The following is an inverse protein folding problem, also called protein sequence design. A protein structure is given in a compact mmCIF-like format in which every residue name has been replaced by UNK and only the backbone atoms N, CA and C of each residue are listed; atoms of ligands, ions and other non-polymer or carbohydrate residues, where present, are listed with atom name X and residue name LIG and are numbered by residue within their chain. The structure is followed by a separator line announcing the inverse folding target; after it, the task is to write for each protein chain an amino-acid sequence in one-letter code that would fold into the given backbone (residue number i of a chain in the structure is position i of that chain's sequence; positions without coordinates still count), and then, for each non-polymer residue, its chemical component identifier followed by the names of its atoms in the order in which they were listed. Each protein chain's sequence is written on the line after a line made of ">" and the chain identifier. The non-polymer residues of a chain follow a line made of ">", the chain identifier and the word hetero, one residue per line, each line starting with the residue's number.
data_IF_167498582725
#
_entry.id   IF_167498582725
#
_cell.length_a   1.000
_cell.length_b   1.000
_cell.length_c   1.000
_cell.angle_alpha   90.00
_cell.angle_beta   90.00
_cell.angle_gamma   90.00
#
_symmetry.space_group_name_H-M   'P 1'
#
loop_
_entity.id
_entity.type
_entity.pdbx_description
1 polymer ?
#
# COMPACT_ATOMS: atom_id res chain seq x y z
N UNK A 1 9.74 29.26 8.47
CA UNK A 1 10.22 28.00 7.90
C UNK A 1 9.03 28.05 7.42
N UNK A 2 9.24 27.84 5.98
CA UNK A 2 8.27 27.78 5.23
C UNK A 2 7.93 25.78 5.64
N UNK A 3 6.69 25.25 5.65
CA UNK A 3 6.35 24.32 5.69
C UNK A 3 6.05 24.01 4.55
N UNK A 4 7.19 23.08 3.98
CA UNK A 4 7.28 22.72 2.52
C UNK A 4 6.47 21.67 2.50
N UNK A 5 5.51 21.60 2.73
CA UNK A 5 4.29 20.41 2.68
C UNK A 5 4.09 19.64 2.17
N UNK A 6 4.36 18.47 1.89
CA UNK A 6 4.71 18.10 1.03
C UNK A 6 3.71 17.23 0.10
N UNK A 7 3.80 16.84 -1.08
CA UNK A 7 2.95 16.88 -1.91
C UNK A 7 3.29 15.98 -2.41
N UNK A 8 2.06 14.64 -2.07
CA UNK A 8 2.03 13.54 -2.12
C UNK A 8 1.80 12.75 -3.74
N UNK A 9 0.64 13.92 -4.48
CA UNK A 9 0.67 14.16 -5.73
C UNK A 9 1.78 13.71 -6.72
N UNK A 10 2.78 14.62 -6.46
CA UNK A 10 4.31 14.48 -6.83
C UNK A 10 5.15 13.58 -6.21
N UNK A 11 5.16 12.76 -5.14
CA UNK A 11 5.64 12.13 -4.57
C UNK A 11 6.45 12.39 -3.52
N UNK A 12 6.10 13.89 -3.17
CA UNK A 12 7.06 14.90 -2.37
C UNK A 12 6.09 14.61 -0.62
N UNK A 13 7.38 14.24 -0.16
CA UNK A 13 7.20 13.80 1.32
C UNK A 13 7.86 14.97 1.95
N UNK A 14 6.81 15.10 3.46
CA UNK A 14 7.14 15.97 4.16
C UNK A 14 8.91 16.05 5.14
N UNK A 15 10.30 16.50 5.81
CA UNK A 15 11.04 16.28 5.65
C UNK A 15 11.48 14.76 6.77
N UNK A 16 10.25 14.58 7.87
CA UNK A 16 10.03 13.55 8.49
C UNK A 16 9.87 12.14 7.73
N UNK A 17 9.71 12.59 6.26
CA UNK A 17 9.77 10.84 5.59
C UNK A 17 10.25 11.22 4.51
N UNK A 18 11.82 12.08 4.72
CA UNK A 18 12.58 12.02 3.62
C UNK A 18 13.92 10.54 4.37
N UNK A 19 13.75 9.94 3.22
CA UNK A 19 14.65 8.57 3.45
C UNK A 19 15.86 8.95 3.25
N UNK A 20 16.59 9.93 2.95
CA UNK A 20 17.97 10.71 3.31
C UNK A 20 18.20 11.26 4.73
N UNK A 21 17.25 11.40 5.39
CA UNK A 21 17.84 11.76 6.80
C UNK A 21 17.85 10.59 7.63
N UNK A 22 17.00 9.44 6.88
CA UNK A 22 16.96 8.37 7.78
C UNK A 22 18.27 7.12 7.93
N UNK A 23 19.25 7.74 8.58
CA UNK A 23 20.22 7.26 8.47
C UNK A 23 20.80 5.84 8.38
N UNK A 24 19.78 5.07 8.67
CA UNK A 24 19.69 3.32 9.01
C UNK A 24 18.07 2.48 9.00
N UNK A 25 17.50 3.05 8.22
CA UNK A 25 15.94 2.94 7.91
C UNK A 25 15.69 3.32 6.72
N UNK A 26 15.02 2.40 6.05
CA UNK A 26 13.95 2.79 4.53
C UNK A 26 12.62 3.16 5.11
N UNK A 27 12.19 4.39 4.51
CA UNK A 27 11.22 4.48 4.99
C UNK A 27 10.37 3.31 4.25
N UNK A 28 9.07 2.85 4.71
CA UNK A 28 7.85 1.94 4.61
C UNK A 28 6.59 2.21 4.54
N UNK A 29 5.99 2.04 3.25
CA UNK A 29 4.57 2.20 3.28
C UNK A 29 3.92 1.01 3.24
N UNK A 30 3.38 1.08 4.34
CA UNK A 30 2.26 -0.18 5.03
C UNK A 30 1.01 0.14 3.58
N UNK A 31 0.15 -0.78 3.29
CA UNK A 31 -1.53 -1.17 2.96
C UNK A 31 -2.21 -1.32 4.29
N UNK A 32 -3.51 -1.00 4.03
CA UNK A 32 -4.35 -1.19 4.98
C UNK A 32 -4.25 -2.74 5.55
N UNK A 33 -4.14 -3.58 4.88
CA UNK A 33 -3.43 -5.22 5.04
C UNK A 33 -2.95 -5.44 5.96
N UNK A 34 -1.73 -5.20 4.97
CA UNK A 34 0.24 -5.17 6.35
C UNK A 34 -0.36 -4.63 7.73
N UNK A 35 -1.22 -3.30 7.86
CA UNK A 35 -1.46 -2.89 9.00
C UNK A 35 -1.90 -3.70 9.63
N UNK A 36 -2.73 -4.41 9.53
CA UNK A 36 -3.82 -4.99 10.28
C UNK A 36 -3.55 -6.60 10.71
N UNK A 37 -2.00 -7.08 9.76
CA UNK A 37 -1.42 -8.01 9.91
C UNK A 37 -0.71 -7.70 11.27
N UNK A 38 0.21 -6.37 10.76
CA UNK A 38 0.86 -6.28 12.25
C UNK A 38 0.52 -5.93 13.43
N UNK A 39 -0.86 -5.30 13.24
CA UNK A 39 -1.48 -5.06 14.68
C UNK A 39 -2.42 -6.07 15.08
N UNK A 40 -2.80 -6.98 14.37
CA UNK A 40 -3.22 -8.35 15.39
C UNK A 40 -2.34 -9.48 15.80
N UNK A 41 -0.90 -9.00 15.22
CA UNK A 41 0.01 -9.87 15.90
C UNK A 41 0.55 -8.88 16.80
N UNK A 42 0.70 -7.53 17.13
CA UNK A 42 0.68 -6.77 18.45
C UNK A 42 -0.13 -7.35 19.25
N UNK A 43 -1.64 -7.25 19.53
CA UNK A 43 -2.47 -7.67 19.93
C UNK A 43 -2.09 -8.99 20.44
N UNK A 44 -2.02 -10.00 19.85
CA UNK A 44 -1.66 -11.32 20.27
C UNK A 44 -0.54 -11.21 21.26
N UNK A 45 0.65 -10.98 20.97
CA UNK A 45 1.55 -10.40 21.71
C UNK A 45 1.37 -10.01 22.93
N UNK A 46 0.84 -9.08 22.97
CA UNK A 46 0.14 -7.86 24.24
C UNK A 46 -0.55 -9.00 25.08
N UNK A 47 -1.58 -9.72 24.38
CA UNK A 47 -2.92 -10.41 25.19
C UNK A 47 -1.73 -11.51 26.34
N UNK A 48 -1.23 -12.42 24.99
CA UNK A 48 -0.46 -13.58 25.79
C UNK A 48 0.72 -12.87 27.01
N UNK A 49 1.17 -11.95 26.90
CA UNK A 49 2.11 -11.44 27.29
C UNK A 49 1.13 -10.82 28.83
N UNK A 50 -0.24 -11.10 28.94
CA UNK A 50 -0.69 -9.78 29.84
C UNK A 50 -1.02 -8.91 29.83
N UNK A 51 -0.68 -8.11 29.13
CA UNK A 51 -0.78 -6.62 28.80
C UNK A 51 -2.10 -6.19 27.96
N UNK A 52 -2.94 -5.05 28.28
CA UNK A 52 -3.81 -4.56 27.39
C UNK A 52 -3.38 -4.19 26.19
N UNK A 53 -3.77 -3.98 24.85
CA UNK A 53 -3.77 -3.39 23.76
C UNK A 53 -4.33 -2.15 24.10
N UNK A 54 -3.75 -0.78 23.47
CA UNK A 54 -4.23 0.52 23.53
C UNK A 54 -5.58 0.81 22.63
N UNK A 55 -6.66 1.18 23.25
CA UNK A 55 -7.77 1.39 22.79
C UNK A 55 -7.61 1.86 21.15
N UNK A 56 -6.54 3.31 20.99
CA UNK A 56 -6.45 3.61 19.89
C UNK A 56 -5.86 2.46 18.76
N UNK A 57 -5.29 1.58 19.27
CA UNK A 57 -4.72 -0.09 18.50
C UNK A 57 -6.10 -0.68 18.25
N UNK A 58 -6.54 -1.08 18.75
CA UNK A 58 -7.58 -1.86 18.53
C UNK A 58 -8.92 -1.35 17.41
N UNK A 59 -9.50 0.78 17.89
CA UNK A 59 -9.60 0.76 16.92
C UNK A 59 -9.47 1.27 15.37
N UNK A 60 -8.30 0.97 15.42
CA UNK A 60 -7.43 1.11 14.15
C UNK A 60 -7.73 -0.22 13.34
N UNK A 61 -7.17 -1.38 14.86
CA UNK A 61 -7.07 -2.33 14.00
C UNK A 61 -8.82 -2.99 12.87
N UNK A 62 -9.61 -2.56 13.68
CA UNK A 62 -10.97 -2.99 13.64
C UNK A 62 -11.24 -2.09 12.24
N UNK A 63 -10.82 -0.78 12.01
CA UNK A 63 -11.46 0.22 10.54
C UNK A 63 -10.17 -0.86 10.14
N UNK A 64 -9.33 -1.31 10.28
CA UNK A 64 -8.40 -2.03 8.73
C UNK A 64 -8.94 -3.24 8.53
N UNK A 65 -9.18 -4.02 9.53
CA UNK A 65 -9.99 -5.22 9.33
C UNK A 65 -11.25 -5.28 8.16
N UNK A 66 -12.11 -4.08 8.53
CA UNK A 66 -13.58 -3.61 7.83
C UNK A 66 -13.22 -3.27 6.36
N UNK A 67 -12.02 -2.74 6.04
CA UNK A 67 -11.53 -2.47 5.09
C UNK A 67 -10.99 -3.43 4.18
N UNK A 68 -10.39 -4.28 4.74
CA UNK A 68 -9.76 -5.40 3.98
C UNK A 68 -10.58 -6.24 3.20
N UNK A 69 -12.20 -6.21 3.77
CA UNK A 69 -13.22 -7.69 3.28
C UNK A 69 -12.80 -8.92 3.92
N UNK A 70 -11.79 -9.05 4.97
CA UNK A 70 -10.88 -10.47 4.60
C UNK A 70 -11.41 -10.63 6.17
N UNK A 71 -11.86 -12.32 6.15
CA UNK A 71 -12.40 -12.82 7.17
C UNK A 71 -11.11 -13.68 8.10
N UNK A 72 -9.76 -13.61 7.44
CA UNK A 72 -8.79 -14.00 7.83
C UNK A 72 -7.63 -13.73 7.28
N UNK A 73 -7.01 -13.10 8.22
CA UNK A 73 -5.36 -12.66 8.50
C UNK A 73 -4.46 -13.20 7.59
N UNK A 74 -4.29 -14.86 7.88
CA UNK A 74 -3.10 -15.51 7.04
C UNK A 74 -3.39 -15.52 5.53
N UNK A 75 -4.67 -15.13 5.26
CA UNK A 75 -4.97 -15.14 3.33
C UNK A 75 -4.62 -13.66 2.81
N UNK A 76 -4.76 -12.50 4.15
CA UNK A 76 -4.13 -11.05 4.24
C UNK A 76 -2.92 -10.75 3.64
N UNK A 77 -2.60 -11.51 4.40
CA UNK A 77 -0.63 -11.49 4.73
C UNK A 77 -0.32 -12.36 2.94
N UNK A 78 -0.77 -13.29 2.98
CA UNK A 78 -0.15 -13.77 1.65
C UNK A 78 -0.11 -12.72 0.19
N UNK A 79 -1.36 -12.65 0.25
CA UNK A 79 -1.97 -11.72 -0.60
C UNK A 79 -0.82 -10.38 -0.80
N UNK A 80 -0.86 -10.07 0.77
CA UNK A 80 0.12 -8.66 0.41
C UNK A 80 1.31 -9.09 -0.12
N UNK A 81 1.96 -9.75 0.07
CA UNK A 81 3.08 -9.92 0.06
C UNK A 81 3.43 -10.51 -1.35
N UNK A 82 2.64 -11.41 -1.85
CA UNK A 82 2.30 -11.60 -3.23
C UNK A 82 2.07 -10.31 -4.65
N UNK A 83 1.02 -9.22 -4.34
CA UNK A 83 0.74 -8.38 -4.76
C UNK A 83 1.67 -7.09 -4.90
N UNK A 84 2.79 -7.08 -3.60
CA UNK A 84 3.80 -6.23 -3.56
C UNK A 84 5.09 -6.90 -4.10
N UNK A 85 5.32 -8.19 -4.31
CA UNK A 85 6.46 -8.64 -5.26
C UNK A 85 6.10 -8.26 -6.60
N UNK A 86 4.91 -8.78 -6.97
CA UNK A 86 4.61 -8.50 -8.40
C UNK A 86 4.42 -7.12 -8.72
N UNK A 87 3.89 -6.03 -8.27
CA UNK A 87 4.10 -4.83 -8.46
C UNK A 87 5.43 -4.26 -8.22
N UNK A 88 6.53 -4.58 -7.24
CA UNK A 88 7.92 -3.85 -7.28
C UNK A 88 8.64 -3.78 -8.36
N UNK A 89 8.61 -5.36 -8.97
CA UNK A 89 9.25 -5.62 -10.00
C UNK A 89 8.65 -5.39 -11.84
N UNK A 90 8.02 -4.38 -11.10
CA UNK A 90 7.26 -3.90 -12.64
C UNK A 90 7.38 -2.78 -12.90
N UNK A 91 8.21 -2.14 -14.11
CA UNK A 91 8.78 -1.10 -14.90
C UNK A 91 8.05 -0.92 -16.24
N UNK A 92 7.51 0.20 -16.31
CA UNK A 92 7.54 1.04 -17.88
C UNK A 92 8.80 1.70 -18.21
N UNK A 93 8.90 0.84 -19.40
CA UNK A 93 10.42 1.11 -20.81
C UNK A 93 9.95 2.03 -21.79
N UNK A 94 8.69 2.55 -21.58
CA UNK A 94 7.92 3.07 -22.56
C UNK A 94 8.49 4.79 -23.17
N UNK A 95 9.41 5.29 -22.13
CA UNK A 95 10.11 6.71 -22.42
C UNK A 95 11.48 6.46 -22.23
N UNK A 96 11.58 5.21 -22.28
CA UNK A 96 13.78 5.52 -22.26
C UNK A 96 14.00 4.82 -21.06
N UNK A 97 14.07 4.94 -20.05
CA UNK A 97 14.52 4.93 -18.99
C UNK A 97 13.36 4.12 -18.07
N UNK A 98 13.56 3.15 -17.60
CA UNK A 98 12.84 2.02 -16.92
C UNK A 98 12.02 2.66 -15.44
N UNK A 99 11.12 3.00 -15.59
CA UNK A 99 10.24 3.50 -14.09
C UNK A 99 9.60 2.41 -13.73
N UNK A 100 9.98 2.24 -12.49
CA UNK A 100 9.51 1.74 -11.35
C UNK A 100 8.39 2.32 -10.55
N UNK A 101 7.32 1.91 -9.87
CA UNK A 101 6.18 2.01 -9.21
C UNK A 101 6.97 2.48 -7.94
N UNK A 102 6.52 3.66 -7.28
CA UNK A 102 7.22 3.95 -5.77
C UNK A 102 6.35 3.33 -4.83
N UNK A 103 6.86 2.41 -3.60
CA UNK A 103 5.95 2.26 -3.02
C UNK A 103 5.09 2.70 -2.36
N UNK A 104 4.79 3.74 -2.34
CA UNK A 104 3.36 5.01 -1.76
C UNK A 104 2.72 4.34 -2.70
N UNK A 105 2.47 4.26 -4.15
CA UNK A 105 1.45 3.73 -5.26
C UNK A 105 1.31 2.35 -4.96
N UNK A 106 2.25 1.28 -4.95
CA UNK A 106 2.05 -0.01 -4.75
C UNK A 106 0.76 0.03 -3.32
N UNK A 107 1.03 1.06 -2.12
CA UNK A 107 0.43 1.12 -1.15
C UNK A 107 -1.11 1.37 -1.66
N UNK A 108 -0.50 2.84 -1.85
CA UNK A 108 -2.55 3.36 -2.74
C UNK A 108 -3.20 2.49 -3.64
N UNK A 109 -2.54 1.72 -4.33
CA UNK A 109 -3.02 0.83 -5.46
C UNK A 109 -4.16 -0.17 -4.65
N UNK A 110 -3.39 -0.73 -3.85
CA UNK A 110 -3.88 -1.70 -2.94
C UNK A 110 -5.00 -1.76 -2.27
N UNK A 111 -5.29 -0.18 -1.78
CA UNK A 111 -6.02 0.25 -0.74
C UNK A 111 -7.31 0.73 -1.09
N UNK A 112 -7.24 1.26 -2.55
CA UNK A 112 -8.37 2.02 -3.51
C UNK A 112 -8.54 1.59 -4.18
N UNK A 113 -7.81 0.52 -4.99
CA UNK A 113 -8.53 0.03 -6.35
C UNK A 113 -9.43 -1.05 -5.77
N UNK A 114 -10.28 -1.37 -6.92
CA UNK A 114 -11.63 -2.22 -7.32
C UNK A 114 -11.23 -3.02 -7.85
N UNK A 115 -12.22 -4.14 -8.28
CA UNK A 115 -12.25 -5.34 -9.10
C UNK A 115 -12.66 -4.37 -10.74
N UNK A 116 -13.42 -3.32 -10.64
CA UNK A 116 -13.97 -2.95 -11.59
C UNK A 116 -13.25 -1.19 -11.79
N UNK A 117 -12.04 -1.20 -11.28
CA UNK A 117 -11.10 -0.03 -11.36
C UNK A 117 -10.82 -0.04 -12.54
N UNK A 118 -10.92 1.18 -12.93
CA UNK A 118 -10.03 1.88 -14.18
C UNK A 118 -9.03 2.93 -14.21
N UNK A 119 -8.22 2.85 -15.37
CA UNK A 119 -6.88 3.37 -15.82
C UNK A 119 -7.11 4.66 -15.29
N UNK A 120 -7.97 5.31 -15.85
CA UNK A 120 -8.27 6.69 -15.35
C UNK A 120 -9.12 7.42 -13.77
N UNK A 121 -9.48 6.40 -13.56
CA UNK A 121 -10.24 6.37 -11.80
C UNK A 121 -9.02 6.29 -11.24
N UNK A 122 -7.86 5.42 -11.24
CA UNK A 122 -6.32 5.00 -10.68
C UNK A 122 -5.58 6.13 -10.67
N UNK A 123 -5.58 7.45 -11.68
CA UNK A 123 -4.82 8.10 -12.17
C UNK A 123 -5.60 9.63 -11.54
N UNK A 124 -6.65 9.37 -11.59
CA UNK A 124 -7.33 10.59 -10.67
C UNK A 124 -7.24 10.36 -9.31
N UNK A 125 -7.21 9.48 -8.35
CA UNK A 125 -7.14 9.02 -7.29
C UNK A 125 -5.64 9.15 -6.85
N UNK A 126 -4.83 8.46 -7.61
CA UNK A 126 -2.93 8.19 -7.39
C UNK A 126 -2.29 9.17 -8.66
N UNK A 127 -2.23 10.95 -8.75
CA UNK A 127 -2.26 11.03 -9.83
C UNK A 127 -0.14 11.15 -10.10
N UNK A 128 0.23 10.64 -9.28
CA UNK A 128 1.74 10.28 -9.18
C UNK A 128 1.62 9.32 -10.57
N UNK A 129 0.76 8.14 -10.80
CA UNK A 129 0.45 7.32 -11.61
C UNK A 129 0.44 7.84 -12.99
N UNK A 130 0.50 8.80 -13.50
CA UNK A 130 0.10 10.00 -14.42
C UNK A 130 1.40 10.22 -15.05
N UNK A 131 2.95 9.41 -14.40
CA UNK A 131 3.77 9.50 -15.48
C UNK A 131 4.17 8.13 -16.55
N UNK A 132 3.35 7.32 -16.00
CA UNK A 132 2.99 6.16 -17.13
C UNK A 132 2.42 6.62 -17.56
N UNK A 133 2.89 5.16 -18.91
CA UNK A 133 1.65 5.05 -20.23
C UNK A 133 0.77 4.46 -19.53
N UNK A 134 -0.75 4.88 -20.37
CA UNK A 134 -1.85 4.26 -20.09
C UNK A 134 -1.94 2.93 -20.28
N UNK A 135 -1.27 2.07 -20.77
CA UNK A 135 -1.30 0.39 -21.03
C UNK A 135 -0.17 0.02 -19.91
N UNK A 136 0.32 0.60 -19.23
CA UNK A 136 1.02 0.05 -18.17
C UNK A 136 0.57 0.45 -16.79
N UNK A 137 -0.73 1.13 -16.86
CA UNK A 137 -1.25 1.35 -15.69
C UNK A 137 -2.33 0.10 -15.77
N UNK A 138 -2.68 -0.38 -17.01
CA UNK A 138 -3.69 -1.32 -17.10
C UNK A 138 -3.15 -2.60 -16.67
N UNK A 139 -1.70 -2.40 -16.64
CA UNK A 139 -1.26 -3.88 -15.93
C UNK A 139 -1.56 -4.17 -15.30
N UNK A 140 -1.04 -2.80 -14.23
CA UNK A 140 -1.04 -3.11 -12.92
C UNK A 140 -1.79 -2.91 -12.40
N UNK A 141 -3.15 -2.75 -12.85
CA UNK A 141 -4.77 -2.72 -12.58
C UNK A 141 -4.98 -4.21 -12.76
N UNK A 142 -4.36 -4.75 -13.85
CA UNK A 142 -5.12 -6.57 -14.31
C UNK A 142 -4.07 -7.07 -13.14
N UNK A 143 -3.09 -6.74 -12.57
CA UNK A 143 -2.12 -7.87 -11.27
C UNK A 143 -2.84 -7.62 -10.36
N UNK A 144 -3.56 -6.02 -9.81
CA UNK A 144 -4.37 -5.82 -8.56
C UNK A 144 -5.93 -6.62 -8.22
N UNK A 145 -6.53 -6.91 -9.94
CA UNK A 145 -7.25 -7.67 -9.89
C UNK A 145 -7.55 -9.10 -9.77
N UNK A 146 -6.41 -9.93 -10.51
CA UNK A 146 -6.08 -11.15 -9.96
C UNK A 146 -5.98 -11.13 -8.90
N UNK A 147 -5.14 -11.01 -7.69
CA UNK A 147 -4.42 -10.76 -6.54
C UNK A 147 -6.22 -10.66 -5.42
N UNK A 148 -6.71 -10.23 -6.16
CA UNK A 148 -8.26 -9.91 -5.73
C UNK A 148 -8.91 -10.73 -5.42
N UNK A 149 -9.01 -11.23 -6.66
CA UNK A 149 -9.59 -12.46 -7.03
C UNK A 149 -9.67 -13.73 -5.98
N UNK A 150 -7.77 -13.73 -6.37
CA UNK A 150 -7.41 -14.69 -5.03
C UNK A 150 -7.67 -14.86 -3.88
N UNK A 151 -7.63 -13.76 -2.88
CA UNK A 151 -8.35 -13.23 -1.61
C UNK A 151 -9.76 -13.16 -1.33
N UNK A 152 -10.51 -13.62 -2.28
CA UNK A 152 -12.04 -13.77 -1.96
C UNK A 152 -12.54 -15.05 -2.01
N UNK A 153 -11.67 -16.04 -2.45
CA UNK A 153 -11.87 -17.54 -3.19
C UNK A 153 -10.86 -18.20 -1.48
#
# INVERSE_FOLDING_TARGET
>A
MEDDGGNVNELKFGADFDSSMMENQSLVFLTNQEVAVILDRIKTDREKNNRNPPTMMLDTLDYVKRNCGVNSINKVEKFTESLRNRLKDMEDESQGEPRALHPFEIAALANLMQADSEQIEAMEVIPSLRRFDTAFVDQILDVCKQEMEELMI
#
